data_IF_523608461934
#
_entry.id   IF_523608461934
#
_cell.length_a   1.000
_cell.length_b   1.000
_cell.length_c   1.000
_cell.angle_alpha   90.00
_cell.angle_beta   90.00
_cell.angle_gamma   90.00
#
_symmetry.space_group_name_H-M   'P 1'
#
loop_
_entity.id
_entity.type
_entity.pdbx_description
1 polymer ?
#
# COMPACT_ATOMS: atom_id res chain seq x y z
N UNK A 1 13.84 -3.41 -21.35
CA UNK A 1 12.00 -2.77 -20.97
C UNK A 1 12.46 -1.62 -20.18
N UNK A 2 10.87 -1.08 -20.92
CA UNK A 2 11.04 0.49 -20.42
C UNK A 2 9.36 0.10 -20.11
N UNK A 3 9.46 1.02 -18.70
CA UNK A 3 8.16 1.39 -17.89
C UNK A 3 7.90 2.48 -17.61
N UNK A 4 7.05 3.27 -17.90
CA UNK A 4 6.65 4.69 -17.76
C UNK A 4 4.92 4.76 -16.66
N UNK A 5 4.73 5.87 -16.22
CA UNK A 5 3.88 6.44 -14.99
C UNK A 5 3.95 7.20 -14.25
N UNK A 6 2.77 7.01 -13.37
CA UNK A 6 3.23 8.20 -12.20
C UNK A 6 3.40 7.81 -10.91
N UNK A 7 4.61 8.46 -10.33
CA UNK A 7 5.35 7.93 -9.21
C UNK A 7 4.53 8.96 -7.91
N UNK A 8 4.80 7.53 -7.11
CA UNK A 8 4.26 7.51 -5.61
C UNK A 8 5.49 7.83 -4.65
N UNK A 9 5.58 9.16 -4.02
CA UNK A 9 7.06 9.43 -3.26
C UNK A 9 6.76 9.30 -1.90
N UNK A 10 6.92 8.65 -0.75
CA UNK A 10 6.47 8.78 0.43
C UNK A 10 7.97 9.42 1.11
N UNK A 11 8.08 9.59 2.30
CA UNK A 11 8.87 10.16 3.20
C UNK A 11 9.91 8.20 3.54
N UNK A 12 10.56 8.61 4.94
CA UNK A 12 11.35 8.14 5.26
C UNK A 12 10.83 7.01 6.45
N UNK A 13 11.37 6.10 6.87
CA UNK A 13 10.98 4.76 8.00
C UNK A 13 9.69 4.31 7.29
N UNK A 14 9.43 3.65 6.23
CA UNK A 14 8.74 3.13 5.86
C UNK A 14 8.65 1.67 5.87
N UNK A 15 7.93 1.21 7.34
CA UNK A 15 7.96 -0.30 7.43
C UNK A 15 6.33 -0.97 6.89
N UNK A 16 6.73 -2.54 7.12
CA UNK A 16 5.22 -2.87 6.31
C UNK A 16 3.59 -2.56 7.20
N UNK A 17 3.91 -1.94 8.53
CA UNK A 17 2.31 -1.62 8.80
C UNK A 17 1.95 -0.36 8.02
N UNK A 18 2.77 0.86 7.85
CA UNK A 18 2.51 1.71 6.65
C UNK A 18 1.99 1.23 5.48
N UNK A 19 3.06 0.25 5.00
CA UNK A 19 2.33 -0.66 3.24
C UNK A 19 1.13 -1.20 3.53
N UNK A 20 0.85 -2.05 5.13
CA UNK A 20 -0.47 -2.75 4.69
C UNK A 20 -0.49 -3.08 5.93
N UNK A 21 -1.80 -2.21 7.25
CA UNK A 21 -1.45 -2.53 8.28
C UNK A 21 -2.16 -3.92 8.63
N UNK A 22 -1.92 -4.48 9.78
CA UNK A 22 -1.69 -5.86 10.07
C UNK A 22 -3.92 -6.02 10.37
N UNK A 23 -4.45 -5.18 10.92
CA UNK A 23 -5.81 -5.25 10.49
C UNK A 23 -6.38 -5.34 9.40
N UNK A 24 -5.74 -5.45 8.10
CA UNK A 24 -6.29 -6.25 6.76
C UNK A 24 -5.52 -7.06 6.63
N UNK A 25 -4.49 -7.94 7.15
CA UNK A 25 -4.11 -8.84 6.93
C UNK A 25 -4.72 -10.48 7.58
N UNK A 26 -6.07 -10.37 7.44
CA UNK A 26 -7.64 -11.30 7.62
C UNK A 26 -7.02 -11.95 6.34
N UNK A 27 -7.02 -11.84 5.53
CA UNK A 27 -7.53 -12.38 4.08
C UNK A 27 -5.60 -12.89 3.54
N UNK A 28 -5.80 -13.71 2.56
CA UNK A 28 -4.46 -13.77 1.55
C UNK A 28 -4.96 -13.48 0.15
N UNK A 29 -6.14 -12.98 -0.13
CA UNK A 29 -6.78 -12.48 -1.30
C UNK A 29 -5.99 -11.38 -1.71
N UNK A 30 -5.58 -11.44 -3.42
CA UNK A 30 -4.43 -10.07 -3.79
C UNK A 30 -5.28 -8.87 -4.13
N UNK A 31 -6.13 -8.94 -4.59
CA UNK A 31 -7.27 -8.06 -4.71
C UNK A 31 -7.60 -6.96 -3.68
N UNK A 32 -8.30 -7.93 -2.39
CA UNK A 32 -8.97 -7.57 -0.97
C UNK A 32 -7.55 -6.79 -0.62
N UNK A 33 -6.45 -7.17 -0.38
CA UNK A 33 -5.14 -6.53 0.25
C UNK A 33 -4.84 -5.50 -0.66
N UNK A 34 -4.99 -5.39 -1.81
CA UNK A 34 -4.48 -4.21 -2.63
C UNK A 34 -5.44 -3.18 -2.18
N UNK A 35 -6.80 -2.58 -1.94
CA UNK A 35 -7.76 -2.13 -1.49
C UNK A 35 -6.61 -0.99 -0.60
N UNK A 36 -6.26 -1.59 0.08
CA UNK A 36 -5.95 -0.78 2.13
C UNK A 36 -3.96 -0.78 1.69
N UNK A 37 -3.44 -0.58 0.77
CA UNK A 37 -2.35 -0.17 0.59
C UNK A 37 -2.19 0.58 0.88
N UNK A 38 -1.08 1.51 1.68
CA UNK A 38 -1.19 2.97 2.07
C UNK A 38 -2.03 3.66 2.54
N UNK A 39 -3.29 2.46 3.03
CA UNK A 39 -4.24 3.17 3.41
C UNK A 39 -4.84 4.54 4.76
N UNK A 40 -3.46 4.14 5.83
CA UNK A 40 -3.40 5.36 6.62
C UNK A 40 -2.41 6.41 5.96
N UNK A 41 -2.04 6.46 5.14
CA UNK A 41 -1.04 7.41 4.68
C UNK A 41 -1.92 8.31 3.63
N UNK A 42 -2.66 7.46 2.94
CA UNK A 42 -3.86 8.32 1.80
C UNK A 42 -5.04 7.09 1.55
N UNK A 43 -5.74 7.87 2.27
CA UNK A 43 -7.11 6.85 2.60
C UNK A 43 -7.77 6.91 0.92
N UNK A 44 -7.65 8.15 0.48
CA UNK A 44 -8.68 8.00 -0.89
C UNK A 44 -8.34 7.11 -1.67
N UNK A 45 -7.12 6.91 -1.88
CA UNK A 45 -6.42 5.76 -2.61
C UNK A 45 -6.94 4.52 -2.86
#
# INVERSE_FOLDING_TARGET
>A
MIIEGRSWKFGDNIDTDIIIPARYLRTTDKEELARYVFYDVEPEY
#
